data_IF_918821385180
#
_entry.id   IF_918821385180
#
_cell.length_a   1.000
_cell.length_b   1.000
_cell.length_c   1.000
_cell.angle_alpha   90.00
_cell.angle_beta   90.00
_cell.angle_gamma   90.00
#
_symmetry.space_group_name_H-M   'P 1'
#
loop_
_entity.id
_entity.type
_entity.pdbx_description
1 polymer ?
#
# COMPACT_ATOMS: atom_id res chain seq x y z
N UNK A 1 -0.13 14.91 7.98
CA UNK A 1 -1.19 14.01 8.96
C UNK A 1 -0.58 13.76 10.53
N UNK A 2 -0.79 14.28 11.43
CA UNK A 2 -0.57 13.86 12.78
C UNK A 2 0.06 12.61 12.95
N UNK A 3 0.41 12.04 13.59
CA UNK A 3 1.20 10.77 13.91
C UNK A 3 0.22 9.63 14.63
N UNK A 4 -1.21 10.34 15.11
CA UNK A 4 -2.10 9.49 15.56
C UNK A 4 -2.89 9.04 14.32
N UNK A 5 -3.22 10.00 13.46
CA UNK A 5 -3.83 9.72 12.10
C UNK A 5 -3.03 8.63 11.27
N UNK A 6 -1.60 8.57 11.25
CA UNK A 6 -0.88 7.87 10.37
C UNK A 6 -0.61 6.74 11.24
N UNK A 7 -0.96 6.02 12.11
CA UNK A 7 -0.93 4.92 12.95
C UNK A 7 -2.96 4.33 12.81
N UNK A 8 -3.43 5.22 13.12
CA UNK A 8 -4.76 4.72 12.23
C UNK A 8 -4.88 4.37 11.19
N UNK A 9 -4.22 4.80 10.29
CA UNK A 9 -4.58 4.62 8.80
C UNK A 9 -4.12 3.18 8.66
N UNK A 10 -2.17 2.75 9.28
CA UNK A 10 -1.58 1.36 8.65
C UNK A 10 -2.59 0.38 9.21
N UNK A 11 -3.27 0.70 10.67
CA UNK A 11 -3.87 -0.72 11.28
C UNK A 11 -5.39 -0.41 10.05
N UNK A 12 -5.76 0.19 9.94
CA UNK A 12 -6.93 -0.02 9.09
C UNK A 12 -6.95 -0.49 7.60
N UNK A 13 -5.25 -0.33 6.99
CA UNK A 13 -5.15 -1.05 6.18
C UNK A 13 -4.79 -2.67 6.06
N UNK A 14 -3.70 -2.47 7.16
CA UNK A 14 -3.54 -4.07 7.92
C UNK A 14 -4.68 -5.01 7.70
N UNK A 15 -5.97 -4.61 8.02
CA UNK A 15 -7.29 -4.73 8.87
C UNK A 15 -7.62 -5.71 6.93
N UNK A 16 -7.85 -4.33 6.41
CA UNK A 16 -8.14 -4.51 4.93
C UNK A 16 -7.43 -6.06 4.25
N UNK A 17 -6.30 -5.75 4.31
CA UNK A 17 -5.26 -6.39 3.85
C UNK A 17 -5.53 -8.02 3.97
N UNK A 18 -5.53 -8.33 5.79
CA UNK A 18 -6.24 -9.17 6.29
C UNK A 18 -7.28 -10.13 5.55
N UNK A 19 -8.68 -9.01 5.57
CA UNK A 19 -9.97 -9.21 5.04
C UNK A 19 -9.80 -9.50 3.35
N UNK A 20 -8.51 -8.89 2.44
CA UNK A 20 -8.58 -9.53 1.17
C UNK A 20 -7.88 -10.82 0.94
N UNK A 21 -6.67 -11.18 1.89
CA UNK A 21 -5.95 -12.19 2.05
C UNK A 21 -6.83 -13.63 2.42
N UNK A 22 -7.89 -12.98 3.04
CA UNK A 22 -8.41 -13.97 4.32
C UNK A 22 -7.78 -14.83 5.39
N UNK A 23 -6.53 -13.81 5.57
CA UNK A 23 -5.97 -14.00 7.11
C UNK A 23 -6.18 -13.51 8.08
N UNK A 24 -5.75 -14.06 9.01
CA UNK A 24 -5.98 -13.01 10.58
C UNK A 24 -4.63 -11.99 10.84
N UNK A 25 -4.76 -10.63 11.07
CA UNK A 25 -4.39 -9.73 11.62
C UNK A 25 -3.08 -10.22 12.43
N UNK A 26 -2.77 -11.28 13.09
CA UNK A 26 -1.86 -11.81 13.95
C UNK A 26 -0.84 -12.44 12.89
N UNK A 27 -1.42 -13.37 12.32
CA UNK A 27 -0.77 -13.67 11.07
C UNK A 27 -0.14 -12.81 9.91
N UNK A 28 -0.63 -11.78 9.39
CA UNK A 28 -0.12 -10.75 8.39
C UNK A 28 0.76 -9.69 9.65
N UNK A 29 0.62 -9.49 10.42
CA UNK A 29 2.06 -9.20 11.22
C UNK A 29 3.16 -9.59 11.59
N UNK A 30 3.20 -10.35 11.63
CA UNK A 30 4.33 -11.92 11.90
C UNK A 30 5.11 -12.12 10.01
N UNK A 31 4.20 -11.95 9.30
CA UNK A 31 4.50 -12.35 7.77
C UNK A 31 5.52 -11.04 6.54
N UNK A 32 4.60 -10.12 7.52
CA UNK A 32 5.47 -8.28 7.45
C UNK A 32 6.57 -8.41 7.92
N UNK A 33 6.98 -9.55 9.01
CA UNK A 33 8.39 -9.47 9.43
C UNK A 33 9.68 -10.50 8.96
N UNK A 34 8.72 -11.28 7.94
CA UNK A 34 9.70 -12.18 7.50
C UNK A 34 10.09 -12.13 5.92
N UNK A 35 11.18 -12.51 6.13
CA UNK A 35 11.90 -12.86 4.74
C UNK A 35 11.26 -14.28 3.84
N UNK A 36 10.84 -13.70 2.79
CA UNK A 36 10.11 -14.22 1.57
C UNK A 36 10.48 -14.54 0.28
N UNK A 37 10.67 -15.27 -0.30
CA UNK A 37 11.17 -15.03 -1.79
C UNK A 37 11.03 -13.86 -2.31
N UNK A 38 11.58 -13.35 -3.67
CA UNK A 38 11.01 -12.05 -4.16
C UNK A 38 9.84 -12.01 -5.10
N UNK A 39 9.24 -13.45 -5.44
CA UNK A 39 7.62 -13.19 -6.20
C UNK A 39 6.46 -12.92 -4.95
N UNK A 40 6.56 -13.78 -3.95
CA UNK A 40 5.77 -13.51 -2.24
C UNK A 40 5.67 -12.20 -1.92
N UNK A 41 7.20 -11.67 -1.86
CA UNK A 41 7.48 -10.30 -1.40
C UNK A 41 6.64 -9.36 -2.60
N UNK A 42 6.75 -9.34 -3.70
CA UNK A 42 6.10 -8.42 -4.57
C UNK A 42 4.98 -8.65 -4.42
N UNK A 43 4.07 -9.36 -4.59
CA UNK A 43 2.60 -9.76 -4.73
C UNK A 43 2.05 -9.16 -3.31
N UNK A 44 2.84 -9.48 -2.01
CA UNK A 44 2.22 -8.67 -0.86
C UNK A 44 2.48 -6.99 -0.80
N UNK A 45 3.37 -6.55 -1.55
CA UNK A 45 3.56 -5.36 -1.81
C UNK A 45 2.29 -4.66 -2.90
N UNK A 46 1.84 -5.22 -3.67
CA UNK A 46 0.57 -4.93 -4.22
C UNK A 46 -0.26 -5.30 -3.50
N UNK A 47 -0.55 -6.25 -2.93
CA UNK A 47 -1.97 -6.39 -1.85
C UNK A 47 -2.12 -5.32 -1.10
N UNK A 48 -1.12 -5.01 -0.32
CA UNK A 48 -1.13 -4.13 0.40
C UNK A 48 -1.34 -2.62 -0.12
N UNK A 49 -0.76 -2.23 -1.06
CA UNK A 49 -1.10 -1.29 -1.70
C UNK A 49 -2.59 -1.15 -2.23
N UNK A 50 -3.18 -2.14 -2.58
CA UNK A 50 -4.32 -2.45 -3.21
C UNK A 50 -5.36 -1.80 -1.77
N UNK A 51 -4.77 -2.51 -0.87
CA UNK A 51 -5.45 -2.47 0.65
C UNK A 51 -5.56 -0.74 1.05
N UNK A 52 -4.22 -0.57 0.59
CA UNK A 52 -4.01 1.07 1.10
C UNK A 52 -4.66 1.50 0.22
N UNK A 53 -5.06 1.52 -1.37
CA UNK A 53 -6.31 2.38 -1.67
C UNK A 53 -7.62 2.27 -1.40
N UNK A 54 -7.87 1.01 -1.32
CA UNK A 54 -9.43 1.26 -0.36
C UNK A 54 -9.91 1.66 0.86
N UNK A 55 -8.99 2.11 1.54
CA UNK A 55 -8.61 2.18 2.93
C UNK A 55 -8.77 3.91 2.87
N UNK A 56 -8.05 4.62 1.75
CA UNK A 56 -7.92 5.83 1.68
C UNK A 56 -9.13 6.59 0.67
N UNK A 57 -9.70 5.63 -0.09
CA UNK A 57 -11.36 5.62 -0.45
C UNK A 57 -11.94 5.87 -0.02
N UNK A 58 -12.43 4.66 0.98
CA UNK A 58 -13.08 4.70 2.38
C UNK A 58 -13.09 5.72 3.33
N UNK A 59 -11.78 6.83 3.72
CA UNK A 59 -12.07 8.34 4.36
C UNK A 59 -12.16 9.69 3.62
N UNK A 60 -12.70 8.96 2.55
CA UNK A 60 -13.71 10.01 1.58
C UNK A 60 -12.46 10.89 0.65
N UNK A 61 -11.20 10.33 0.34
CA UNK A 61 -10.69 10.62 -1.01
C UNK A 61 -11.49 10.49 -1.74
N UNK A 62 -11.67 11.10 -3.43
CA UNK A 62 -11.90 10.93 -4.38
C UNK A 62 -11.53 10.17 -5.29
N UNK A 63 -11.18 9.14 -5.14
CA UNK A 63 -10.47 7.70 -5.57
C UNK A 63 -11.63 7.40 -6.53
N UNK A 64 -11.25 6.84 -7.79
CA UNK A 64 -11.94 7.02 -8.67
C UNK A 64 -12.07 5.56 -8.52
N UNK A 65 -13.45 4.67 -8.49
CA UNK A 65 -13.50 3.58 -9.02
C UNK A 65 -13.56 2.33 -9.99
N UNK A 66 -13.22 3.04 -11.18
CA UNK A 66 -13.19 2.65 -12.52
C UNK A 66 -12.52 3.78 -13.24
N UNK A 67 -11.40 3.48 -14.01
CA UNK A 67 -10.85 2.25 -14.31
C UNK A 67 -10.25 2.08 -12.85
N UNK A 68 -10.19 0.70 -12.81
CA UNK A 68 -9.36 0.18 -11.40
C UNK A 68 -7.76 0.75 -11.88
N UNK A 69 -7.29 1.01 -10.42
CA UNK A 69 -5.21 1.58 -10.81
C UNK A 69 -4.56 0.16 -10.97
N UNK A 70 -3.59 0.54 -11.98
CA UNK A 70 -3.05 -0.84 -12.34
C UNK A 70 -1.91 -0.34 -11.46
N UNK A 71 -1.82 -2.14 -10.49
CA UNK A 71 -0.72 -1.48 -9.44
C UNK A 71 -0.09 -2.83 -9.71
N UNK A 72 1.37 -2.26 -9.91
CA UNK A 72 2.26 -3.33 -9.97
C UNK A 72 3.58 -3.27 -8.99
N UNK A 73 4.29 -4.81 -8.14
CA UNK A 73 5.35 -4.65 -8.04
C UNK A 73 6.30 -5.39 -8.30
N UNK A 74 7.85 -5.12 -8.85
CA UNK A 74 8.59 -5.51 -9.44
C UNK A 74 10.09 -5.69 -8.19
N UNK A 75 10.07 -7.20 -8.13
CA UNK A 75 10.53 -7.58 -6.96
C UNK A 75 12.26 -7.06 -7.11
N UNK A 76 12.78 -6.89 -6.53
CA UNK A 76 14.69 -7.29 -6.39
C UNK A 76 14.97 -8.53 -5.36
N UNK A 77 16.05 -8.80 -5.73
CA UNK A 77 17.18 -9.79 -5.11
C UNK A 77 17.51 -9.52 -3.66
N UNK A 78 17.12 -7.95 -3.13
CA UNK A 78 17.60 -7.47 -1.83
C UNK A 78 16.76 -7.35 -0.52
N UNK A 79 15.63 -7.89 -1.22
CA UNK A 79 14.35 -7.65 0.00
C UNK A 79 13.72 -6.45 -0.33
N UNK A 80 13.79 -6.33 -1.49
CA UNK A 80 13.11 -4.49 -1.69
C UNK A 80 11.84 -5.24 -3.16
N UNK A 81 10.88 -4.19 -3.52
CA UNK A 81 10.25 -4.24 -4.43
C UNK A 81 10.18 -2.94 -4.66
N UNK A 82 9.73 -2.65 -6.78
CA UNK A 82 9.16 -1.42 -7.17
C UNK A 82 7.99 -1.36 -7.40
N UNK A 83 7.22 -0.38 -6.62
CA UNK A 83 5.76 -0.47 -6.55
C UNK A 83 5.45 0.60 -7.51
N UNK A 84 4.79 0.34 -8.46
CA UNK A 84 4.85 1.40 -9.97
C UNK A 84 2.62 1.45 -9.48
N UNK A 85 2.03 2.61 -9.27
CA UNK A 85 0.89 2.44 -9.12
C UNK A 85 -0.21 3.63 -10.53
N UNK A 86 -0.23 2.58 -11.28
CA UNK A 86 -0.85 3.85 -12.81
C UNK A 86 -2.18 4.13 -12.60
N UNK A 87 -2.61 5.12 -12.49
CA UNK A 87 -3.97 5.54 -13.05
C UNK A 87 -4.42 6.04 -13.94
N UNK A 88 -5.42 5.52 -14.97
CA UNK A 88 -5.51 5.71 -16.48
C UNK A 88 -4.35 5.92 -17.41
N UNK A 89 -3.78 6.78 -17.27
CA UNK A 89 -2.18 7.01 -17.92
C UNK A 89 -1.30 8.07 -17.47
N UNK A 90 -1.48 8.02 -15.95
CA UNK A 90 -0.67 8.90 -15.15
C UNK A 90 0.07 7.70 -14.02
N UNK A 91 1.19 8.03 -13.96
CA UNK A 91 1.91 7.71 -12.40
C UNK A 91 1.77 8.11 -11.43
N UNK A 92 0.65 7.59 -10.67
CA UNK A 92 0.04 8.38 -9.31
C UNK A 92 1.53 8.00 -8.15
N UNK A 93 2.19 6.98 -8.44
CA UNK A 93 2.55 6.60 -7.28
C UNK A 93 4.38 5.80 -8.12
N UNK A 94 5.54 6.03 -7.76
CA UNK A 94 6.52 5.38 -7.89
C UNK A 94 6.98 5.32 -6.96
N UNK A 95 7.77 4.39 -5.97
CA UNK A 95 8.15 4.29 -5.16
C UNK A 95 9.27 2.74 -4.50
N UNK A 96 10.02 2.34 -3.89
CA UNK A 96 10.41 1.64 -3.59
C UNK A 96 10.38 0.54 -1.99
N UNK A 97 9.86 -0.40 -1.87
CA UNK A 97 9.15 -0.85 -0.55
C UNK A 97 10.14 -2.00 -0.20
N UNK A 98 9.96 -1.49 1.14
CA UNK A 98 10.72 -2.91 2.00
C UNK A 98 9.86 -3.98 1.31
N UNK A 99 10.32 -5.17 1.24
CA UNK A 99 9.34 -6.54 1.71
C UNK A 99 9.34 -7.58 2.65
N UNK A 100 10.51 -7.43 3.74
CA UNK A 100 10.46 -7.52 4.80
C UNK A 100 11.53 -7.02 5.67
N UNK A 101 10.96 -6.62 7.21
CA UNK A 101 11.36 -5.71 8.38
C UNK A 101 10.61 -5.45 9.00
N UNK A 102 10.70 -3.89 9.81
CA UNK A 102 10.45 -3.42 10.82
C UNK A 102 8.99 -3.14 10.57
N UNK A 103 8.10 -3.10 11.24
CA UNK A 103 6.06 -2.63 10.81
C UNK A 103 6.39 -1.15 11.02
N UNK A 104 7.23 -0.48 11.60
CA UNK A 104 7.74 0.88 11.29
C UNK A 104 8.12 0.94 9.86
N UNK A 105 8.94 0.68 9.55
CA UNK A 105 9.22 1.08 7.82
C UNK A 105 7.99 0.82 6.65
N UNK A 106 6.82 -0.78 6.82
CA UNK A 106 6.05 -0.66 6.15
C UNK A 106 4.75 0.11 6.78
N UNK A 107 4.53 0.99 7.66
CA UNK A 107 4.00 2.01 7.93
C UNK A 107 4.11 3.09 7.29
N UNK A 108 5.57 3.62 7.34
CA UNK A 108 6.44 4.29 6.15
C UNK A 108 5.69 4.19 4.39
N UNK A 109 6.07 2.96 4.25
CA UNK A 109 5.46 2.93 3.17
C UNK A 109 4.41 3.27 2.78
N UNK A 110 3.18 2.53 3.81
CA UNK A 110 2.01 2.81 3.49
C UNK A 110 1.30 4.41 3.55
N UNK A 111 1.58 5.06 5.24
CA UNK A 111 1.97 6.50 4.49
C UNK A 111 1.82 6.80 3.34
N UNK A 112 3.32 6.72 2.88
CA UNK A 112 4.08 7.59 1.68
C UNK A 112 2.62 7.07 0.48
N UNK A 113 2.22 6.62 0.13
CA UNK A 113 1.81 6.10 -0.75
C UNK A 113 0.31 6.71 -0.31
N UNK A 114 -0.68 6.42 0.91
CA UNK A 114 -1.78 6.99 0.82
C UNK A 114 -1.81 8.54 0.65
N UNK A 115 -0.07 9.09 1.33
CA UNK A 115 -0.14 10.86 0.98
C UNK A 115 -0.19 11.09 -0.41
N UNK A 116 0.52 10.39 -1.38
CA UNK A 116 0.51 10.29 -2.78
C UNK A 116 -1.20 10.55 -3.36
N UNK A 117 -2.02 9.36 -2.92
CA UNK A 117 -3.05 9.43 -3.59
C UNK A 117 -4.12 10.29 -3.15
N UNK A 118 -4.08 10.56 -1.83
CA UNK A 118 -4.89 12.17 -1.38
C UNK A 118 -4.89 13.40 -2.33
N UNK A 119 -2.89 13.27 -2.53
CA UNK A 119 -2.46 14.48 -3.20
C UNK A 119 -2.93 14.74 -4.62
N UNK A 120 -2.93 13.18 -5.40
CA UNK A 120 -3.78 13.12 -6.45
C UNK A 120 -4.98 13.23 -6.64
N UNK A 121 -5.84 12.92 -5.78
CA UNK A 121 -7.12 13.49 -5.77
C UNK A 121 -7.31 14.92 -5.74
N UNK A 122 -6.87 15.89 -5.03
CA UNK A 122 -6.70 17.04 -5.12
C UNK A 122 -6.44 17.93 -6.48
N UNK A 123 -5.44 16.91 -7.02
CA UNK A 123 -5.25 17.56 -8.46
C UNK A 123 -6.74 17.42 -10.24
N UNK A 124 -7.30 16.46 -9.53
CA UNK A 124 -8.22 16.30 -10.14
C UNK A 124 -9.38 17.21 -9.99
N UNK A 125 -10.04 17.86 -9.10
CA UNK A 125 -11.00 18.27 -8.68
C UNK A 125 -10.79 19.43 -8.61
N UNK A 126 -9.47 20.21 -9.21
CA UNK A 126 -9.31 21.67 -9.27
C UNK A 126 -9.67 21.97 -11.25
#
# INVERSE_FOLDING_TARGET
>A
MTHSHCLALFIHVLDRYAANTGEDLHTVLADLTLSVDPLTAATRVEDLAEATWQAVAERGADLPSSPSPYILARPFADGEARLIVLFQHDIVFNDVWITSGSLSEWKRCVNNLATALSHHTLALSS
#
